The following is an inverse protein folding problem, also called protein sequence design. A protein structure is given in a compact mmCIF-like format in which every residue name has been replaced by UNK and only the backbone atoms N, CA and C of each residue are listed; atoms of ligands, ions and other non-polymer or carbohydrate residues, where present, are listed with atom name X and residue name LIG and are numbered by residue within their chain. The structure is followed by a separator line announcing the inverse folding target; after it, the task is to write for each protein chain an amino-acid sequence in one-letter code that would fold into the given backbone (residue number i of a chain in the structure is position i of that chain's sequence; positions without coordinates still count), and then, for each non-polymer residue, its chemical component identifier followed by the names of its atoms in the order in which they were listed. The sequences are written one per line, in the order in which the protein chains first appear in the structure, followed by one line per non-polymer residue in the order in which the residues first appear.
data_IF_605878972215
#
_entry.id   IF_605878972215
#
_cell.length_a   1.000
_cell.length_b   1.000
_cell.length_c   1.000
_cell.angle_alpha   90.00
_cell.angle_beta   90.00
_cell.angle_gamma   90.00
#
_symmetry.space_group_name_H-M   'P 1'
#
loop_
_entity.id
_entity.type
_entity.pdbx_description
1 polymer ?
#
# COMPACT_ATOMS: atom_id res chain seq x y z
N UNK A 1 22.52 49.49 2.06
CA UNK A 1 23.13 48.06 2.60
C UNK A 1 23.04 48.15 4.00
N UNK A 2 22.08 47.26 4.24
CA UNK A 2 21.94 46.49 5.34
C UNK A 2 22.09 45.08 5.27
N UNK A 3 23.05 44.42 5.72
CA UNK A 3 23.01 42.81 5.16
C UNK A 3 22.36 42.15 6.11
N UNK A 4 21.48 41.39 5.49
CA UNK A 4 20.09 41.05 6.96
C UNK A 4 20.89 39.14 6.04
N UNK A 5 21.73 39.18 7.15
CA UNK A 5 22.53 37.43 7.61
C UNK A 5 21.59 36.67 8.09
N UNK A 6 20.68 36.20 7.14
CA UNK A 6 19.26 34.79 7.68
C UNK A 6 19.86 33.50 7.84
N UNK A 7 20.62 33.82 9.02
CA UNK A 7 20.76 32.39 9.91
C UNK A 7 19.47 31.68 9.65
N UNK A 8 19.93 30.12 9.07
CA UNK A 8 18.88 28.99 9.01
C UNK A 8 18.99 28.47 10.29
N UNK A 9 17.86 28.93 11.20
CA UNK A 9 17.60 27.77 12.20
C UNK A 9 16.37 27.12 11.78
N UNK A 10 16.82 25.70 11.68
CA UNK A 10 16.63 24.19 11.37
C UNK A 10 15.63 23.91 12.75
N UNK A 11 14.63 24.42 13.08
CA UNK A 11 13.44 24.30 14.05
C UNK A 11 12.44 23.40 12.96
N UNK A 12 12.33 22.14 13.20
CA UNK A 12 10.90 21.48 13.04
C UNK A 12 11.04 20.04 12.17
N UNK A 13 11.87 19.18 12.79
CA UNK A 13 11.55 17.75 11.95
C UNK A 13 11.72 16.59 13.42
N UNK A 14 12.12 17.19 14.32
CA UNK A 14 12.40 16.39 15.69
C UNK A 14 10.95 15.92 16.52
N UNK A 15 9.54 16.77 16.36
CA UNK A 15 8.86 16.66 17.17
C UNK A 15 7.85 15.79 16.61
N UNK A 16 7.41 16.12 15.35
CA UNK A 16 6.63 14.89 14.70
C UNK A 16 7.24 13.28 14.69
N UNK A 17 8.54 12.62 14.73
CA UNK A 17 8.68 11.60 15.51
C UNK A 17 8.37 11.10 17.14
N UNK A 18 8.81 12.00 18.22
CA UNK A 18 8.51 11.95 19.45
C UNK A 18 6.76 11.68 19.37
N UNK A 19 5.98 12.29 18.70
CA UNK A 19 4.45 11.94 18.74
C UNK A 19 4.18 10.85 18.03
N UNK A 20 4.80 10.03 17.25
CA UNK A 20 4.27 8.99 16.51
C UNK A 20 5.13 7.63 17.62
N UNK A 21 6.09 8.45 18.18
CA UNK A 21 6.43 7.20 19.22
C UNK A 21 5.35 6.70 20.64
N UNK A 22 4.72 7.38 20.87
CA UNK A 22 3.97 8.43 22.15
C UNK A 22 2.17 7.82 21.78
N UNK A 23 1.62 7.22 20.61
CA UNK A 23 0.52 6.75 19.94
C UNK A 23 0.58 5.06 20.00
N UNK A 24 1.83 5.04 19.57
CA UNK A 24 2.02 3.30 19.49
C UNK A 24 2.89 2.88 21.16
N UNK A 25 2.53 3.73 22.05
CA UNK A 25 2.65 3.15 23.11
C UNK A 25 1.68 3.14 24.22
N UNK A 26 0.34 3.39 23.61
CA UNK A 26 -0.81 3.94 24.56
C UNK A 26 -1.79 2.26 23.81
N UNK A 27 -0.94 1.99 22.92
CA UNK A 27 -2.63 1.07 22.31
C UNK A 27 -1.98 -0.23 23.18
N UNK A 28 -0.66 -0.80 23.45
CA UNK A 28 -0.76 -2.01 24.16
C UNK A 28 -0.15 -1.49 25.42
N UNK A 29 -1.27 -1.85 26.37
CA UNK A 29 -1.55 -1.45 27.67
C UNK A 29 -2.77 -2.26 28.42
N UNK A 30 -2.94 -3.24 28.56
CA UNK A 30 -3.65 -4.10 29.28
C UNK A 30 -3.95 -5.69 28.55
N UNK A 31 -3.61 -6.71 29.89
CA UNK A 31 -3.73 -7.95 29.56
C UNK A 31 -5.30 -8.41 29.63
N UNK A 32 -5.83 -9.63 28.51
CA UNK A 32 -6.45 -10.41 29.19
C UNK A 32 -7.52 -10.92 27.63
N UNK A 33 -6.41 -11.83 27.24
CA UNK A 33 -7.45 -13.05 26.51
C UNK A 33 -6.49 -14.16 26.58
N UNK A 34 -6.73 -15.42 27.20
CA UNK A 34 -6.65 -17.08 27.37
C UNK A 34 -6.15 -17.11 25.84
N UNK A 35 -4.99 -17.00 25.38
CA UNK A 35 -4.66 -17.51 24.45
C UNK A 35 -4.67 -19.11 24.66
N UNK A 36 -5.51 -19.82 23.95
CA UNK A 36 -5.85 -21.69 23.90
C UNK A 36 -4.09 -21.56 22.91
N UNK A 37 -3.13 -21.98 23.37
CA UNK A 37 -2.19 -22.36 22.72
C UNK A 37 -2.43 -23.87 21.94
N UNK A 38 -2.92 -23.52 20.59
CA UNK A 38 -3.38 -24.98 19.83
C UNK A 38 -2.05 -25.73 19.34
N UNK A 39 -1.42 -27.15 20.10
CA UNK A 39 -0.37 -27.72 20.08
C UNK A 39 0.23 -27.97 19.26
N UNK A 40 1.73 -27.30 18.25
CA UNK A 40 2.20 -28.04 17.35
C UNK A 40 3.10 -28.93 17.55
N UNK A 41 2.51 -29.92 17.15
CA UNK A 41 2.85 -31.07 17.06
C UNK A 41 4.27 -31.08 16.32
N UNK A 42 4.91 -31.82 16.76
CA UNK A 42 7.01 -31.81 15.85
C UNK A 42 6.83 -33.43 15.34
N UNK A 43 6.03 -34.19 15.21
CA UNK A 43 5.82 -35.19 14.63
C UNK A 43 4.92 -35.00 13.87
N UNK A 44 5.34 -35.50 12.43
CA UNK A 44 4.18 -35.84 11.38
C UNK A 44 2.87 -36.48 12.00
N UNK A 45 2.03 -36.10 11.47
CA UNK A 45 0.21 -36.73 11.60
C UNK A 45 0.64 -38.01 10.93
N UNK A 46 0.08 -39.02 12.04
CA UNK A 46 0.29 -40.44 11.43
C UNK A 46 -1.97 -40.40 11.24
N UNK A 47 -2.16 -41.38 10.27
CA UNK A 47 -3.26 -42.08 9.92
C UNK A 47 -4.01 -41.83 10.84
N UNK A 48 -4.05 -42.19 11.77
CA UNK A 48 -4.46 -42.50 13.28
C UNK A 48 -4.84 -41.34 14.41
N UNK A 49 -4.00 -40.68 13.95
CA UNK A 49 -3.60 -39.71 14.63
C UNK A 49 -5.05 -37.84 14.21
N UNK A 50 -5.02 -38.14 13.03
CA UNK A 50 -6.02 -37.35 11.86
C UNK A 50 -7.37 -37.42 12.81
N UNK A 51 -7.69 -36.00 13.24
CA UNK A 51 -9.07 -36.17 13.88
C UNK A 51 -10.02 -36.14 13.15
N UNK A 52 -10.90 -37.35 13.03
CA UNK A 52 -11.94 -37.10 12.26
C UNK A 52 -13.36 -36.15 12.50
N UNK A 53 -13.36 -35.70 11.65
CA UNK A 53 -14.59 -34.84 11.27
C UNK A 53 -15.82 -35.42 11.92
N UNK A 54 -16.10 -36.35 11.36
CA UNK A 54 -17.52 -37.30 11.67
C UNK A 54 -17.26 -38.51 13.19
N UNK A 55 -18.34 -37.86 13.85
CA UNK A 55 -19.09 -38.42 14.78
C UNK A 55 -19.87 -38.47 15.23
N UNK A 56 -20.90 -39.24 16.00
CA UNK A 56 -22.28 -39.63 16.15
C UNK A 56 -22.76 -38.07 16.16
N UNK A 57 -23.49 -37.64 15.23
CA UNK A 57 -24.00 -36.12 15.30
C UNK A 57 -23.81 -34.99 14.46
N UNK A 58 -22.58 -35.18 14.35
CA UNK A 58 -21.43 -33.96 13.65
C UNK A 58 -22.20 -33.74 12.15
N UNK A 59 -22.60 -32.59 12.04
CA UNK A 59 -22.34 -31.88 10.57
C UNK A 59 -20.71 -31.44 9.70
N UNK A 60 -19.87 -31.93 10.82
CA UNK A 60 -18.49 -31.30 10.16
C UNK A 60 -17.69 -32.33 9.38
N UNK A 61 -17.09 -31.74 8.08
CA UNK A 61 -16.47 -32.23 7.03
C UNK A 61 -15.55 -31.86 7.29
N UNK A 62 -15.00 -31.07 7.59
CA UNK A 62 -13.26 -30.19 7.57
C UNK A 62 -12.83 -30.71 9.30
N UNK A 63 -11.10 -31.84 8.93
CA UNK A 63 -10.55 -31.86 9.60
C UNK A 63 -9.36 -30.75 9.24
N UNK A 64 -8.97 -29.46 10.59
CA UNK A 64 -8.39 -28.76 10.23
C UNK A 64 -7.32 -28.35 11.97
N UNK A 65 -6.72 -29.26 12.30
CA UNK A 65 -5.73 -29.24 13.86
C UNK A 65 -5.36 -28.36 13.96
N UNK A 66 -4.56 -27.77 12.81
CA UNK A 66 -3.18 -27.06 12.80
C UNK A 66 -4.04 -25.80 12.68
N UNK A 67 -5.03 -25.35 12.29
CA UNK A 67 -5.70 -23.82 12.16
C UNK A 67 -5.31 -23.46 10.84
N UNK A 68 -4.41 -24.25 9.80
CA UNK A 68 -4.32 -23.32 8.62
C UNK A 68 -5.48 -22.74 7.89
N UNK A 69 -6.59 -23.66 7.77
CA UNK A 69 -7.52 -23.02 7.45
C UNK A 69 -8.52 -21.77 8.76
N UNK A 70 -8.74 -20.38 8.22
CA UNK A 70 -9.64 -19.82 9.20
C UNK A 70 -11.37 -20.65 9.50
N UNK A 71 -11.64 -20.45 10.92
CA UNK A 71 -12.91 -20.63 11.45
C UNK A 71 -14.13 -20.38 10.07
N UNK A 72 -14.12 -19.20 9.64
CA UNK A 72 -15.05 -18.75 9.06
C UNK A 72 -14.97 -19.79 7.35
N UNK A 73 -13.92 -20.29 6.95
CA UNK A 73 -13.46 -21.14 5.73
C UNK A 73 -13.77 -22.96 6.38
N UNK A 74 -14.00 -22.96 7.08
CA UNK A 74 -14.01 -24.22 7.81
C UNK A 74 -15.55 -24.38 7.74
N UNK A 75 -16.28 -23.33 8.41
CA UNK A 75 -18.01 -23.32 8.08
C UNK A 75 -18.25 -22.98 7.05
N UNK A 76 -18.14 -22.45 6.06
CA UNK A 76 -18.19 -22.01 4.68
C UNK A 76 -18.40 -23.83 4.31
N UNK A 77 -16.86 -24.28 3.45
CA UNK A 77 -16.64 -25.40 3.32
C UNK A 77 -17.86 -26.80 4.31
N UNK A 78 -18.13 -26.68 5.42
CA UNK A 78 -18.85 -27.69 5.77
C UNK A 78 -20.64 -27.21 5.15
N UNK A 79 -21.11 -26.51 5.16
CA UNK A 79 -21.75 -25.79 4.93
C UNK A 79 -21.95 -26.30 2.97
N UNK A 80 -21.11 -26.31 2.17
CA UNK A 80 -21.36 -26.51 1.15
C UNK A 80 -21.07 -28.23 0.85
N UNK A 81 -20.15 -28.65 1.87
CA UNK A 81 -20.24 -29.90 1.79
C UNK A 81 -21.52 -30.81 2.57
N UNK A 82 -22.22 -30.45 3.49
CA UNK A 82 -23.71 -30.24 4.24
C UNK A 82 -24.34 -30.61 2.94
N UNK A 83 -24.70 -29.75 2.11
CA UNK A 83 -25.56 -29.64 0.94
C UNK A 83 -25.67 -30.56 0.35
N UNK A 84 -24.39 -30.55 -0.20
CA UNK A 84 -23.94 -31.77 -1.54
C UNK A 84 -24.80 -33.07 -0.84
N UNK A 85 -23.77 -33.34 0.11
CA UNK A 85 -24.29 -34.60 1.38
C UNK A 85 -26.33 -34.99 1.39
N UNK A 86 -26.72 -34.03 1.53
CA UNK A 86 -28.03 -33.82 1.55
C UNK A 86 -28.69 -34.38 0.37
N UNK A 87 -28.11 -33.27 -0.73
CA UNK A 87 -28.65 -33.85 -2.31
C UNK A 87 -28.10 -34.93 -3.20
N UNK A 88 -27.15 -35.10 -2.78
CA UNK A 88 -26.31 -36.10 -4.21
C UNK A 88 -26.16 -37.39 -3.02
N UNK A 89 -26.36 -37.82 -1.64
CA UNK A 89 -25.51 -38.58 -0.59
C UNK A 89 -24.49 -39.36 -1.14
N UNK A 90 -23.54 -37.75 -1.27
CA UNK A 90 -21.97 -37.72 -1.47
C UNK A 90 -21.38 -37.24 -0.41
N UNK A 91 -19.97 -37.78 -0.06
CA UNK A 91 -19.79 -37.57 1.19
C UNK A 91 -18.16 -37.46 0.66
N UNK A 92 -17.75 -35.43 1.07
CA UNK A 92 -16.47 -35.60 1.01
C UNK A 92 -15.90 -35.32 2.34
N UNK A 93 -14.67 -35.53 2.34
CA UNK A 93 -14.13 -34.83 3.29
C UNK A 93 -12.94 -34.03 3.04
N UNK A 94 -12.39 -32.83 3.61
CA UNK A 94 -11.95 -31.98 3.95
C UNK A 94 -10.49 -31.79 5.14
N UNK A 95 -9.07 -32.03 4.50
CA UNK A 95 -8.16 -32.23 5.77
C UNK A 95 -7.17 -31.47 5.69
N UNK A 96 -6.41 -30.56 6.23
CA UNK A 96 -5.30 -30.10 6.20
C UNK A 96 -4.55 -29.46 7.39
N UNK A 97 -3.24 -30.60 7.14
CA UNK A 97 -2.07 -30.12 8.31
C UNK A 97 -0.93 -29.67 8.06
N UNK A 98 -0.07 -29.66 9.37
CA UNK A 98 0.83 -29.15 8.97
C UNK A 98 2.20 -30.26 8.33
N UNK A 99 1.79 -31.23 8.74
CA UNK A 99 3.23 -32.01 8.28
C UNK A 99 2.86 -33.26 8.51
N UNK A 100 3.03 -34.26 7.71
CA UNK A 100 2.86 -36.14 7.99
C UNK A 100 4.11 -36.73 7.99
N UNK A 101 5.17 -35.83 8.36
CA UNK A 101 6.73 -35.90 8.56
C UNK A 101 7.05 -36.94 6.94
N UNK A 102 7.64 -37.88 6.81
CA UNK A 102 8.31 -38.32 5.62
C UNK A 102 7.15 -39.07 4.66
N UNK A 103 6.46 -39.35 5.10
CA UNK A 103 5.03 -40.21 4.62
C UNK A 103 4.86 -39.41 3.00
N UNK A 104 4.77 -40.17 2.18
CA UNK A 104 4.34 -39.75 0.95
C UNK A 104 2.50 -39.41 0.36
N UNK A 105 2.14 -38.46 0.36
CA UNK A 105 1.05 -37.48 1.06
C UNK A 105 0.08 -38.21 0.27
N UNK A 106 -0.32 -38.93 -1.10
CA UNK A 106 -0.87 -39.79 -1.84
C UNK A 106 -0.69 -41.12 -0.99
N UNK A 107 0.40 -41.73 -0.76
CA UNK A 107 -0.31 -42.73 -0.25
C UNK A 107 -0.99 -42.53 1.43
N UNK A 108 -0.63 -41.70 2.22
CA UNK A 108 -1.01 -41.23 2.84
C UNK A 108 -2.75 -41.19 2.74
N UNK A 109 -3.10 -40.06 2.15
CA UNK A 109 -4.49 -39.82 1.87
C UNK A 109 -5.47 -41.01 1.42
N UNK A 110 -4.71 -42.11 0.77
CA UNK A 110 -5.76 -43.19 0.30
C UNK A 110 -5.59 -44.50 1.82
N UNK A 111 -5.02 -44.47 2.62
CA UNK A 111 -4.42 -44.94 3.82
C UNK A 111 -5.54 -44.28 4.77
N UNK A 112 -5.79 -43.03 4.71
CA UNK A 112 -6.85 -42.08 5.64
C UNK A 112 -8.39 -42.19 5.12
N UNK A 113 -8.58 -42.26 4.24
CA UNK A 113 -9.48 -42.45 3.05
C UNK A 113 -10.27 -43.82 3.54
N UNK A 114 -9.36 -45.09 2.96
CA UNK A 114 -9.54 -46.13 3.75
C UNK A 114 -10.12 -46.36 5.48
N UNK A 115 -9.39 -45.83 6.17
CA UNK A 115 -9.21 -46.01 7.65
C UNK A 115 -10.80 -45.27 7.85
N UNK A 116 -11.06 -44.15 7.24
CA UNK A 116 -12.33 -43.04 7.72
C UNK A 116 -13.30 -44.14 6.91
N UNK A 117 -13.28 -44.57 6.01
CA UNK A 117 -14.34 -45.24 5.11
C UNK A 117 -15.16 -44.01 4.77
N UNK A 118 -14.84 -43.27 3.99
CA UNK A 118 -15.43 -41.90 3.36
C UNK A 118 -15.96 -42.66 2.31
N UNK A 119 -17.24 -41.98 2.44
CA UNK A 119 -18.43 -42.80 1.40
C UNK A 119 -19.45 -43.63 1.61
N UNK A 120 -20.90 -43.44 1.14
CA UNK A 120 -21.18 -45.14 1.70
C UNK A 120 -21.08 -46.22 1.10
N UNK A 121 -21.04 -47.29 1.58
CA UNK A 121 -20.41 -49.09 1.87
C UNK A 121 -21.19 -49.10 0.14
N UNK A 122 -22.42 -48.99 -0.12
CA UNK A 122 -23.24 -49.59 -1.22
C UNK A 122 -22.40 -48.83 -2.08
N UNK A 123 -22.41 -47.56 -2.35
CA UNK A 123 -22.10 -46.37 -3.73
C UNK A 123 -20.60 -45.98 -3.91
N UNK A 124 -19.89 -46.41 -2.87
CA UNK A 124 -18.48 -45.55 -2.91
C UNK A 124 -18.22 -44.44 -3.10
N UNK A 125 -19.30 -43.55 -2.98
CA UNK A 125 -18.94 -42.07 -3.39
C UNK A 125 -19.04 -40.87 -2.61
N UNK A 126 -17.04 -41.46 -2.12
CA UNK A 126 -16.49 -40.14 -1.14
C UNK A 126 -15.42 -39.78 -1.94
N UNK A 127 -14.99 -38.26 -1.69
CA UNK A 127 -13.73 -37.65 -1.82
C UNK A 127 -13.53 -37.55 -1.02
N UNK A 128 -11.98 -37.20 -0.73
CA UNK A 128 -11.06 -36.78 0.00
C UNK A 128 -10.09 -35.68 -0.45
N UNK A 129 -10.29 -34.45 0.32
CA UNK A 129 -9.35 -33.18 -0.26
C UNK A 129 -8.26 -32.75 0.57
N UNK A 130 -7.00 -33.39 0.56
CA UNK A 130 -5.68 -33.42 1.45
C UNK A 130 -4.63 -32.89 1.20
N UNK A 131 -4.92 -31.32 2.17
CA UNK A 131 -3.45 -30.48 1.54
C UNK A 131 -2.80 -30.78 3.48
N UNK A 132 -1.12 -30.47 2.48
CA UNK A 132 -0.29 -30.53 3.65
C UNK A 132 0.83 -29.47 3.20
N UNK A 133 1.01 -28.96 4.18
CA UNK A 133 1.90 -27.63 4.54
C UNK A 133 3.48 -27.79 3.93
N UNK A 134 4.11 -28.72 4.49
CA UNK A 134 5.45 -29.06 4.89
C UNK A 134 5.93 -29.59 3.03
N UNK A 135 5.32 -30.36 2.62
CA UNK A 135 5.34 -31.27 1.15
C UNK A 135 4.48 -29.94 0.14
N UNK A 136 4.30 -29.11 0.75
CA UNK A 136 3.17 -28.35 -0.41
C UNK A 136 2.94 -28.62 -1.42
N UNK A 137 1.79 -29.72 -1.00
CA UNK A 137 1.21 -30.74 -1.80
C UNK A 137 -0.64 -30.60 -1.71
N UNK A 138 -1.43 -30.55 -2.48
CA UNK A 138 -2.38 -30.89 -2.42
C UNK A 138 -3.13 -32.94 -3.37
N UNK A 139 -3.98 -33.26 -2.33
CA UNK A 139 -4.05 -34.59 -3.35
C UNK A 139 -5.80 -34.88 -3.36
N UNK A 140 -6.09 -35.52 -4.10
CA UNK A 140 -7.50 -35.66 -4.03
C UNK A 140 -7.76 -37.18 -4.17
N UNK A 141 -8.16 -37.96 -3.43
CA UNK A 141 -8.75 -39.31 -3.30
C UNK A 141 -10.16 -39.75 -3.09
N UNK A 142 -10.50 -40.07 -4.48
CA UNK A 142 -11.95 -40.36 -5.34
C UNK A 142 -12.37 -41.77 -4.87
N UNK A 143 -13.54 -42.12 -3.97
CA UNK A 143 -14.10 -43.36 -4.09
C UNK A 143 -14.69 -44.12 -5.95
N UNK A 144 -14.68 -45.08 -5.89
CA UNK A 144 -15.11 -45.80 -7.11
C UNK A 144 -16.39 -45.28 -7.52
N UNK A 145 -17.36 -45.03 -6.96
CA UNK A 145 -18.46 -44.16 -7.16
C UNK A 145 -18.58 -42.97 -7.99
N UNK A 146 -17.55 -42.06 -7.83
CA UNK A 146 -17.02 -41.00 -8.42
C UNK A 146 -16.37 -41.07 -9.41
N UNK A 147 -15.19 -42.02 -9.74
CA UNK A 147 -14.62 -41.89 -10.35
C UNK A 147 -14.92 -41.41 -12.37
N UNK A 148 -16.14 -41.96 -12.72
CA UNK A 148 -16.89 -41.47 -13.71
C UNK A 148 -16.90 -40.09 -13.79
N UNK A 149 -17.36 -39.59 -12.75
CA UNK A 149 -17.46 -37.67 -12.83
C UNK A 149 -16.65 -36.75 -12.15
N UNK A 150 -15.80 -37.95 -11.54
CA UNK A 150 -14.39 -36.52 -11.00
C UNK A 150 -13.40 -37.63 -11.37
N UNK A 151 -12.78 -37.68 -12.82
CA UNK A 151 -11.61 -38.23 -13.09
C UNK A 151 -10.58 -37.97 -12.60
N UNK A 152 -9.28 -38.77 -12.79
CA UNK A 152 -7.86 -37.78 -12.47
C UNK A 152 -7.62 -36.75 -13.26
N UNK A 153 -7.66 -36.74 -14.07
CA UNK A 153 -7.52 -35.38 -15.04
C UNK A 153 -8.69 -34.00 -14.67
N UNK A 154 -9.80 -34.36 -14.58
CA UNK A 154 -10.72 -33.34 -13.73
C UNK A 154 -10.02 -32.44 -12.65
N UNK A 155 -9.68 -33.82 -11.90
CA UNK A 155 -9.31 -33.74 -9.95
C UNK A 155 -7.97 -33.24 -10.45
N UNK A 156 -6.90 -33.07 -11.01
CA UNK A 156 -5.53 -32.09 -11.21
C UNK A 156 -6.29 -30.90 -12.08
N UNK A 157 -7.06 -30.90 -12.70
CA UNK A 157 -7.40 -29.61 -13.90
C UNK A 157 -7.69 -29.17 -12.46
N UNK A 158 -8.92 -29.08 -11.42
CA UNK A 158 -9.23 -28.05 -10.60
C UNK A 158 -8.26 -27.73 -9.92
N UNK A 159 -7.28 -29.18 -8.91
CA UNK A 159 -6.15 -28.25 -8.25
C UNK A 159 -5.28 -26.77 -8.84
N UNK A 160 -4.60 -27.48 -10.31
CA UNK A 160 -4.15 -26.74 -11.13
C UNK A 160 -4.60 -25.09 -11.81
N UNK A 161 -6.11 -24.87 -11.67
CA UNK A 161 -6.93 -24.06 -12.10
C UNK A 161 -7.36 -23.47 -10.84
N UNK A 162 -7.94 -23.77 -9.76
CA UNK A 162 -8.53 -23.32 -8.73
C UNK A 162 -7.61 -23.59 -7.53
N UNK A 163 -6.39 -24.16 -7.35
CA UNK A 163 -6.18 -24.35 -5.88
C UNK A 163 -4.27 -23.67 -6.17
N UNK A 164 -3.50 -24.25 -7.10
CA UNK A 164 -1.99 -24.16 -7.05
C UNK A 164 -1.91 -22.77 -7.40
N UNK A 165 -2.33 -21.75 -8.06
CA UNK A 165 -2.58 -20.03 -7.96
C UNK A 165 -1.86 -19.12 -6.63
N UNK A 166 -3.57 -19.60 -5.78
CA UNK A 166 -3.51 -19.16 -4.63
C UNK A 166 -2.56 -19.67 -3.21
N UNK A 167 -2.22 -21.21 -3.71
CA UNK A 167 -1.59 -21.72 -3.00
C UNK A 167 0.20 -21.17 -2.99
N UNK A 168 0.75 -20.47 -4.68
CA UNK A 168 1.91 -20.05 -4.74
C UNK A 168 1.54 -18.48 -4.23
N UNK A 169 0.79 -17.92 -3.55
CA UNK A 169 0.70 -17.09 -2.24
C UNK A 169 0.27 -16.86 -1.33
N UNK A 170 0.44 -17.96 -0.49
CA UNK A 170 -0.14 -18.59 0.57
C UNK A 170 -1.32 -18.22 0.67
N UNK A 171 -2.41 -18.04 0.17
CA UNK A 171 -3.53 -18.15 0.31
C UNK A 171 -4.16 -19.29 0.25
N UNK A 172 -4.02 -19.93 1.24
CA UNK A 172 -4.98 -21.41 1.91
C UNK A 172 -6.35 -21.21 1.63
N UNK A 173 -6.56 -19.91 2.83
CA UNK A 173 -8.29 -20.06 2.51
C UNK A 173 -9.18 -19.98 1.25
N UNK A 174 -8.46 -19.36 0.20
CA UNK A 174 -9.51 -18.65 -0.98
C UNK A 174 -8.94 -20.00 -2.07
N UNK A 175 -8.11 -20.66 -2.02
CA UNK A 175 -7.71 -21.64 -2.83
C UNK A 175 -8.70 -23.27 -2.06
N UNK A 176 -8.73 -23.63 -0.85
CA UNK A 176 -9.92 -24.42 -0.18
C UNK A 176 -10.82 -24.05 -0.70
N UNK A 177 -11.55 -22.89 -0.80
CA UNK A 177 -12.78 -22.72 -1.26
C UNK A 177 -13.04 -22.55 -2.19
N UNK A 178 -12.11 -22.49 -3.29
CA UNK A 178 -12.63 -22.22 -4.99
C UNK A 178 -12.31 -24.01 -4.91
N UNK A 179 -11.39 -24.62 -4.81
CA UNK A 179 -11.22 -26.16 -5.28
C UNK A 179 -12.33 -27.12 -4.61
N UNK A 180 -13.11 -26.36 -3.10
CA UNK A 180 -14.49 -27.48 -2.74
C UNK A 180 -15.33 -27.11 -4.09
N UNK A 181 -15.19 -25.50 -3.98
CA UNK A 181 -16.47 -24.96 -5.00
C UNK A 181 -16.31 -25.68 -6.59
N UNK A 182 -15.39 -25.95 -7.14
CA UNK A 182 -15.08 -26.25 -8.32
C UNK A 182 -15.68 -28.04 -8.02
N UNK A 183 -15.74 -28.57 -7.01
CA UNK A 183 -15.72 -30.05 -7.07
C UNK A 183 -17.34 -30.01 -6.49
N UNK A 184 -18.25 -29.19 -6.31
CA UNK A 184 -19.00 -29.36 -5.60
C UNK A 184 -19.84 -29.26 -7.24
N UNK A 185 -19.63 -28.43 -7.70
CA UNK A 185 -19.72 -27.36 -9.28
C UNK A 185 -19.88 -28.67 -9.92
N UNK A 186 -19.01 -29.43 -10.38
CA UNK A 186 -18.54 -31.00 -11.39
C UNK A 186 -19.45 -32.03 -10.62
N UNK A 187 -19.62 -32.18 -9.97
CA UNK A 187 -20.65 -33.01 -9.54
C UNK A 187 -22.35 -32.94 -9.32
N UNK A 188 -22.70 -32.20 -9.02
CA UNK A 188 -23.92 -31.09 -9.58
C UNK A 188 -24.11 -31.31 -11.30
N UNK A 189 -23.52 -31.20 -11.99
CA UNK A 189 -23.36 -31.42 -13.04
C UNK A 189 -23.70 -30.14 -14.18
N UNK A 190 -23.26 -28.77 -13.59
CA UNK A 190 -23.70 -27.24 -14.39
C UNK A 190 -25.48 -26.92 -13.57
N UNK A 191 -25.97 -27.92 -12.79
CA UNK A 191 -27.25 -27.19 -12.23
C UNK A 191 -27.11 -26.63 -10.58
N UNK A 192 -25.76 -26.64 -10.54
CA UNK A 192 -25.55 -25.95 -8.99
C UNK A 192 -25.47 -24.39 -9.29
N UNK A 193 -26.37 -23.70 -8.60
CA UNK A 193 -26.30 -22.74 -8.45
C UNK A 193 -26.38 -22.71 -6.55
N UNK A 194 -25.15 -21.78 -6.16
CA UNK A 194 -25.25 -21.35 -4.95
C UNK A 194 -26.34 -20.74 -4.45
N UNK A 195 -26.83 -21.33 -3.24
CA UNK A 195 -27.54 -20.37 -2.87
C UNK A 195 -27.36 -19.33 -2.08
N UNK A 196 -26.87 -18.29 -3.02
CA UNK A 196 -25.79 -17.25 -3.26
C UNK A 196 -26.64 -15.95 -2.87
N UNK A 197 -27.86 -15.81 -1.93
CA UNK A 197 -28.32 -14.91 -1.29
C UNK A 197 -26.54 -14.01 -0.87
N UNK A 198 -25.66 -14.17 -0.51
CA UNK A 198 -24.49 -13.72 -0.08
C UNK A 198 -22.94 -13.71 -1.25
N UNK A 199 -23.34 -13.47 -2.39
CA UNK A 199 -22.81 -13.08 -3.22
C UNK A 199 -23.19 -11.75 -3.58
N UNK A 200 -23.50 -10.56 -2.90
CA UNK A 200 -23.91 -9.63 -3.00
C UNK A 200 -22.86 -8.92 -1.18
N UNK A 201 -22.45 -9.74 -0.54
CA UNK A 201 -21.53 -9.22 0.57
C UNK A 201 -20.33 -9.16 0.95
N UNK A 202 -19.28 -9.87 0.10
CA UNK A 202 -17.75 -9.21 0.22
C UNK A 202 -17.91 -7.68 0.29
N UNK A 203 -18.61 -7.13 1.21
CA UNK A 203 -18.97 -5.71 1.31
C UNK A 203 -17.99 -5.50 2.90
N UNK A 204 -17.25 -4.83 2.51
CA UNK A 204 -16.44 -3.81 3.58
C UNK A 204 -17.17 -3.57 4.78
N UNK A 205 -18.86 -3.53 4.87
CA UNK A 205 -19.54 -3.39 5.89
C UNK A 205 -19.26 -4.46 7.16
N UNK A 206 -19.14 -5.62 6.80
CA UNK A 206 -18.58 -6.46 7.91
C UNK A 206 -17.66 -6.15 9.05
N UNK A 207 -16.58 -6.16 8.38
CA UNK A 207 -15.37 -5.58 9.26
C UNK A 207 -15.72 -3.92 9.88
N UNK A 208 -16.26 -3.38 9.07
CA UNK A 208 -16.28 -2.11 9.73
C UNK A 208 -17.77 -2.14 10.63
N UNK A 209 -18.66 -2.78 10.97
CA UNK A 209 -19.65 -2.89 11.39
C UNK A 209 -19.18 -3.61 13.06
N UNK A 210 -17.89 -4.50 12.51
CA UNK A 210 -17.76 -5.16 14.20
C UNK A 210 -16.95 -4.07 14.68
N UNK A 211 -16.04 -3.44 14.01
CA UNK A 211 -15.15 -2.18 14.73
C UNK A 211 -15.94 -1.44 15.36
N UNK A 212 -16.72 -1.04 14.43
CA UNK A 212 -17.75 0.28 14.79
C UNK A 212 -18.68 0.20 16.41
N UNK A 213 -19.43 -1.30 16.82
CA UNK A 213 -20.05 -1.72 17.58
C UNK A 213 -19.14 -2.07 18.87
N UNK A 214 -17.86 -2.99 18.50
CA UNK A 214 -16.81 -3.04 19.66
C UNK A 214 -15.75 -1.81 19.82
N UNK A 215 -15.78 -0.85 19.48
CA UNK A 215 -15.02 0.33 19.77
C UNK A 215 -15.89 1.20 20.76
N UNK A 216 -15.54 1.83 21.98
CA UNK A 216 -15.80 2.65 22.59
C UNK A 216 -16.65 3.64 21.62
N UNK A 217 -17.53 4.55 21.70
CA UNK A 217 -18.46 5.71 20.97
C UNK A 217 -17.05 7.01 21.51
N UNK A 218 -15.95 7.08 22.13
CA UNK A 218 -15.55 7.46 22.76
C UNK A 218 -14.17 7.54 21.32
N UNK A 219 -13.75 6.58 20.82
CA UNK A 219 -12.81 6.56 19.81
C UNK A 219 -13.25 6.91 18.90
N UNK A 220 -14.55 6.82 18.35
CA UNK A 220 -15.10 7.43 16.76
C UNK A 220 -15.17 9.45 17.05
N UNK A 221 -15.68 9.33 18.33
CA UNK A 221 -15.47 11.01 18.35
C UNK A 221 -14.34 11.46 18.14
N UNK A 222 -13.25 10.68 18.70
CA UNK A 222 -12.01 11.36 18.91
C UNK A 222 -11.39 11.30 17.84
N UNK A 223 -11.65 10.75 16.70
CA UNK A 223 -11.33 9.65 15.42
C UNK A 223 -11.96 10.90 14.54
N UNK A 224 -13.24 11.64 14.67
CA UNK A 224 -14.26 12.46 13.81
C UNK A 224 -13.32 13.81 14.05
N UNK A 225 -12.71 14.31 14.92
CA UNK A 225 -12.10 15.28 15.83
C UNK A 225 -10.92 15.46 15.26
N UNK A 226 -10.06 14.86 15.36
CA UNK A 226 -8.97 14.64 14.46
C UNK A 226 -8.84 14.62 13.28
N UNK A 227 -9.91 13.57 12.71
CA UNK A 227 -10.00 14.19 11.26
C UNK A 227 -10.45 15.71 10.76
N UNK A 228 -11.26 16.22 11.37
CA UNK A 228 -11.22 17.87 11.29
C UNK A 228 -10.11 18.41 11.55
N UNK A 229 -9.83 18.01 12.77
CA UNK A 229 -8.55 19.04 13.05
C UNK A 229 -7.74 19.05 11.57
N UNK A 230 -7.31 17.72 11.08
CA UNK A 230 -6.29 17.48 9.93
C UNK A 230 -6.66 18.03 9.06
N UNK A 231 -8.35 18.15 9.15
CA UNK A 231 -8.70 19.09 7.38
C UNK A 231 -8.78 20.60 8.05
N UNK A 232 -8.32 21.12 9.02
CA UNK A 232 -8.62 22.39 9.55
C UNK A 232 -7.19 22.87 8.96
N UNK A 233 -6.31 22.13 9.14
CA UNK A 233 -4.56 21.86 9.57
C UNK A 233 -4.42 21.96 8.28
N UNK A 234 -4.69 20.95 7.12
CA UNK A 234 -4.29 21.24 5.63
C UNK A 234 -5.33 22.42 4.90
N UNK A 235 -6.56 22.73 5.55
CA UNK A 235 -7.12 24.15 4.58
C UNK A 235 -6.01 25.30 5.23
N UNK A 236 -5.52 25.61 6.42
CA UNK A 236 -5.46 26.67 7.04
C UNK A 236 -3.39 26.74 6.37
N UNK A 237 -3.06 25.58 6.18
CA UNK A 237 -1.47 25.08 5.53
C UNK A 237 -1.72 25.77 4.02
N UNK A 238 -2.52 25.70 3.69
CA UNK A 238 -3.42 25.44 1.82
C UNK A 238 -3.42 26.94 1.67
N UNK A 239 -4.31 28.20 2.45
CA UNK A 239 -4.53 28.98 2.73
C UNK A 239 -2.94 30.32 3.06
N UNK A 240 -2.19 29.65 4.08
CA UNK A 240 -0.78 30.33 4.54
C UNK A 240 0.33 30.74 4.14
N UNK A 241 0.04 29.83 2.92
CA UNK A 241 0.82 30.33 1.71
C UNK A 241 0.48 31.02 0.75
N UNK A 242 -0.65 31.74 0.49
CA UNK A 242 -1.36 32.34 -0.41
C UNK A 242 -1.46 34.33 0.12
N UNK A 243 -1.31 33.93 0.96
CA UNK A 243 -1.64 35.33 1.57
C UNK A 243 -0.84 36.69 1.45
N UNK A 244 -0.65 37.69 0.95
CA UNK A 244 0.05 39.01 1.18
C UNK A 244 0.08 39.10 2.82
N UNK A 245 1.72 39.00 3.53
CA UNK A 245 2.31 39.31 4.44
C UNK A 245 1.75 40.93 4.67
N UNK A 246 1.93 41.94 3.86
CA UNK A 246 1.54 43.31 3.91
C UNK A 246 0.79 44.30 3.18
N UNK A 247 0.45 45.13 2.83
CA UNK A 247 -0.47 45.66 1.88
C UNK A 247 0.08 46.22 0.59
N UNK A 248 1.40 46.02 0.56
CA UNK A 248 2.60 46.53 -0.70
C UNK A 248 2.65 46.04 -1.97
N UNK A 249 2.42 46.82 -2.96
CA UNK A 249 2.68 45.67 -4.44
C UNK A 249 3.52 45.44 -4.34
N UNK A 250 5.00 45.45 -3.51
CA UNK A 250 5.38 44.68 -4.00
C UNK A 250 5.12 43.07 -3.49
N UNK A 251 4.58 42.88 -2.49
CA UNK A 251 4.47 41.57 -1.96
C UNK A 251 3.13 41.24 -2.76
N UNK A 252 1.93 41.68 -3.38
CA UNK A 252 1.18 41.07 -4.33
C UNK A 252 1.61 40.33 -5.44
N UNK A 253 3.21 41.23 -6.06
CA UNK A 253 3.55 40.51 -7.16
C UNK A 253 4.30 39.65 -6.86
N UNK A 254 5.18 39.40 -5.74
CA UNK A 254 5.80 38.22 -5.44
C UNK A 254 5.01 37.01 -5.58
N UNK A 255 3.78 37.16 -5.04
CA UNK A 255 2.60 35.91 -4.89
C UNK A 255 2.12 35.76 -6.09
N UNK A 256 2.17 36.82 -7.09
CA UNK A 256 1.62 36.69 -8.27
C UNK A 256 3.06 36.12 -9.76
N UNK A 257 4.02 36.11 -9.09
CA UNK A 257 5.38 35.91 -9.83
C UNK A 257 5.32 34.35 -9.74
N UNK A 258 5.30 33.82 -8.75
CA UNK A 258 5.42 32.10 -7.89
C UNK A 258 4.54 31.28 -8.74
N UNK A 259 5.67 31.00 -9.87
CA UNK A 259 4.91 30.03 -10.82
C UNK A 259 4.50 28.35 -10.84
N UNK A 260 3.84 28.17 -9.91
CA UNK A 260 3.70 27.03 -9.03
C UNK A 260 1.95 26.80 -8.71
N UNK A 261 1.08 27.42 -9.57
CA UNK A 261 -0.04 26.78 -9.32
C UNK A 261 -0.23 25.62 -9.52
N UNK A 262 0.12 24.79 -10.60
CA UNK A 262 -0.18 23.12 -11.23
C UNK A 262 0.59 22.15 -10.36
N UNK A 263 1.69 22.19 -9.39
CA UNK A 263 2.48 21.47 -8.61
C UNK A 263 1.54 21.32 -7.63
N UNK A 264 1.47 22.84 -6.92
CA UNK A 264 0.46 22.71 -5.50
C UNK A 264 -0.82 21.88 -6.03
N UNK A 265 -1.61 22.17 -7.39
CA UNK A 265 -2.77 21.77 -8.00
C UNK A 265 -2.67 20.09 -7.87
N UNK A 266 -1.42 19.67 -8.44
CA UNK A 266 -1.19 18.23 -8.00
C UNK A 266 -1.14 17.68 -6.71
N UNK A 267 -0.34 18.13 -5.90
CA UNK A 267 -0.14 17.60 -4.76
C UNK A 267 -0.99 17.92 -3.71
N UNK A 268 -1.86 18.79 -4.17
CA UNK A 268 -3.18 18.62 -3.26
C UNK A 268 -4.32 18.00 -3.69
N UNK A 269 -4.37 17.26 -5.43
CA UNK A 269 -5.24 16.13 -5.78
C UNK A 269 -4.50 14.74 -5.69
N UNK A 270 -3.63 14.85 -5.37
CA UNK A 270 -2.84 13.39 -4.86
C UNK A 270 -3.35 13.33 -3.13
N UNK A 271 -3.25 14.29 -2.69
CA UNK A 271 -3.72 14.53 -1.11
C UNK A 271 -5.35 13.73 -0.96
N UNK A 272 -5.82 14.20 -1.76
CA UNK A 272 -7.40 14.08 -2.00
C UNK A 272 -7.91 12.50 -2.23
N UNK A 273 -6.78 11.98 -3.27
CA UNK A 273 -7.28 10.38 -3.60
C UNK A 273 -7.01 9.46 -2.50
N UNK A 274 -6.51 9.81 -1.10
CA UNK A 274 -6.44 9.02 0.09
C UNK A 274 -7.31 9.25 1.05
N UNK A 275 -8.16 10.55 0.98
CA UNK A 275 -9.14 10.77 1.98
C UNK A 275 -10.93 11.47 1.64
N UNK A 276 -11.41 10.33 1.52
CA UNK A 276 -12.66 10.76 0.99
C UNK A 276 -13.27 11.36 1.75
N UNK A 277 -13.45 13.11 0.92
CA UNK A 277 -14.60 14.11 0.99
C UNK A 277 -13.99 15.11 0.55
N UNK A 278 -14.31 16.35 -0.06
CA UNK A 278 -15.80 16.52 -0.28
C UNK A 278 -15.63 17.57 -1.24
N UNK A 279 -16.34 17.39 -2.86
CA UNK A 279 -16.57 18.60 -3.59
C UNK A 279 -16.77 19.98 -3.39
N UNK A 280 -17.36 20.07 -2.42
CA UNK A 280 -17.70 20.94 -1.61
C UNK A 280 -16.50 22.07 -1.08
N UNK A 281 -15.72 21.47 -0.46
CA UNK A 281 -14.16 22.24 -0.18
C UNK A 281 -13.44 22.39 -1.42
N UNK A 282 -13.04 21.60 -2.36
CA UNK A 282 -12.74 21.95 -3.46
C UNK A 282 -12.72 23.38 -4.32
N UNK A 283 -14.45 23.31 -4.43
CA UNK A 283 -15.03 24.41 -5.11
C UNK A 283 -14.54 25.46 -4.20
N UNK A 284 -14.97 25.58 -2.83
CA UNK A 284 -14.50 26.78 -1.81
C UNK A 284 -13.30 26.94 -2.24
N UNK A 285 -12.10 26.38 -2.29
CA UNK A 285 -10.90 26.55 -2.09
C UNK A 285 -10.48 27.37 -3.53
N UNK A 286 -11.34 26.50 -5.17
CA UNK A 286 -11.37 27.70 -6.20
C UNK A 286 -12.37 28.97 -6.15
N UNK A 287 -12.65 29.20 -5.52
CA UNK A 287 -13.53 30.31 -5.71
C UNK A 287 -12.87 31.18 -4.71
N UNK A 288 -11.88 30.96 -3.36
CA UNK A 288 -11.68 31.89 -2.58
C UNK A 288 -9.98 31.99 -3.27
N UNK A 289 -9.27 31.34 -4.19
CA UNK A 289 -8.56 31.06 -5.03
C UNK A 289 -8.51 32.46 -5.80
N UNK A 290 -9.64 32.02 -6.85
CA UNK A 290 -10.13 33.33 -8.06
C UNK A 290 -10.70 34.32 -7.13
N UNK A 291 -11.31 34.62 -6.08
CA UNK A 291 -11.08 36.12 -5.65
C UNK A 291 -9.93 36.85 -4.81
N UNK A 292 -9.17 36.00 -4.03
CA UNK A 292 -7.87 36.24 -3.67
C UNK A 292 -6.80 36.53 -4.81
N UNK A 293 -6.74 35.92 -6.15
CA UNK A 293 -6.22 36.55 -7.41
C UNK A 293 -6.14 37.92 -7.80
N UNK A 294 -8.10 37.82 -7.75
CA UNK A 294 -8.61 39.22 -8.08
C UNK A 294 -8.20 40.33 -7.22
N UNK A 295 -7.94 40.29 -6.19
CA UNK A 295 -7.61 41.01 -4.86
C UNK A 295 -6.00 41.39 -5.24
N UNK A 296 -5.16 40.16 -5.02
CA UNK A 296 -3.42 40.81 -5.32
C UNK A 296 -3.52 41.58 -7.16
N UNK A 297 -4.16 41.26 -7.92
CA UNK A 297 -3.98 41.89 -9.25
C UNK A 297 -3.77 43.31 -9.09
N UNK A 298 -5.30 43.19 -8.15
CA UNK A 298 -6.08 45.13 -8.00
C UNK A 298 -4.13 45.46 -7.08
N UNK A 299 -3.83 44.99 -6.49
CA UNK A 299 -2.70 45.43 -5.21
C UNK A 299 -1.78 45.75 -5.64
N UNK A 300 -1.33 44.74 -6.93
CA UNK A 300 -0.11 45.32 -8.06
C UNK A 300 -0.11 46.60 -8.30
N UNK A 301 -1.13 46.09 -8.89
CA UNK A 301 -1.60 48.07 -9.75
C UNK A 301 -1.65 49.47 -8.46
N UNK A 302 -1.52 48.74 -7.25
CA UNK A 302 -1.82 50.49 -6.75
C UNK A 302 -0.19 50.76 -6.47
N UNK A 303 -0.19 51.88 -6.26
CA UNK A 303 1.11 52.46 -6.09
C UNK A 303 1.42 52.52 -4.58
N UNK A 304 2.45 52.17 -3.61
CA UNK A 304 2.44 52.41 -2.45
C UNK A 304 2.50 53.99 -1.85
N UNK A 305 3.63 54.50 -2.50
CA UNK A 305 3.81 55.96 -2.35
C UNK A 305 1.87 57.12 -1.96
N UNK A 306 1.38 56.77 -3.45
CA UNK A 306 0.38 57.71 -3.56
C UNK A 306 -0.68 57.24 -4.00
N UNK A 307 -1.10 56.22 -3.26
CA UNK A 307 -2.56 54.75 -3.31
C UNK A 307 -3.43 54.54 -4.76
N UNK A 308 -2.95 55.50 -5.65
CA UNK A 308 -3.04 55.69 -6.64
C UNK A 308 -3.05 54.04 -7.60
N UNK A 309 -4.14 53.72 -8.59
CA UNK A 309 -4.13 52.92 -9.69
C UNK A 309 -3.20 53.00 -10.90
N UNK A 310 -2.15 53.39 -10.17
CA UNK A 310 -1.33 53.73 -11.82
C UNK A 310 0.00 53.06 -12.23
N UNK A 311 0.08 52.49 -11.42
CA UNK A 311 1.23 51.58 -11.30
C UNK A 311 1.31 50.52 -12.83
N UNK A 312 2.14 50.39 -14.24
CA UNK A 312 2.65 49.69 -14.88
C UNK A 312 3.93 49.29 -14.92
N UNK A 313 3.56 47.89 -15.44
CA UNK A 313 5.51 47.79 -16.21
C UNK A 313 6.23 48.51 -16.65
N UNK A 314 7.45 48.90 -17.10
CA UNK A 314 8.24 49.74 -18.12
C UNK A 314 8.25 48.00 -19.24
N UNK A 315 8.23 48.43 -20.69
CA UNK A 315 8.98 47.34 -21.11
C UNK A 315 10.44 47.32 -21.19
N UNK A 316 10.72 45.80 -21.76
CA UNK A 316 12.81 45.66 -21.07
C UNK A 316 13.52 46.74 -22.19
N UNK A 317 13.29 47.10 -22.93
CA UNK A 317 14.15 47.96 -23.61
C UNK A 317 14.49 49.33 -22.69
N UNK A 318 13.27 50.01 -22.17
CA UNK A 318 13.08 51.73 -21.58
C UNK A 318 14.18 50.68 -20.08
N UNK A 319 13.70 49.46 -19.36
CA UNK A 319 13.93 49.14 -18.50
C UNK A 319 15.65 49.02 -18.10
N UNK A 320 16.59 48.69 -19.30
CA UNK A 320 17.72 48.50 -19.31
C UNK A 320 18.41 49.59 -19.08
N UNK A 321 18.03 50.76 -18.90
CA UNK A 321 18.71 52.16 -18.09
C UNK A 321 18.64 52.00 -17.01
N UNK A 322 17.80 51.38 -15.88
CA UNK A 322 17.58 51.19 -14.67
C UNK A 322 18.68 50.34 -14.17
N UNK A 323 18.71 49.28 -14.86
CA UNK A 323 19.47 47.88 -14.58
C UNK A 323 21.04 47.76 -14.71
N UNK A 324 21.80 47.35 -13.81
CA UNK A 324 22.88 47.30 -13.67
C UNK A 324 23.55 46.14 -14.80
N UNK A 325 24.74 46.02 -15.53
CA UNK A 325 25.01 45.15 -16.62
C UNK A 325 25.57 43.26 -16.09
N UNK A 326 24.85 43.80 -14.71
CA UNK A 326 24.70 42.35 -13.83
C UNK A 326 23.18 41.79 -14.38
N UNK A 327 22.58 42.40 -13.83
CA UNK A 327 21.16 42.31 -13.73
C UNK A 327 20.66 42.43 -15.53
N UNK A 328 20.96 42.87 -16.38
CA UNK A 328 20.58 42.27 -17.54
C UNK A 328 21.20 41.71 -17.79
N UNK A 329 22.46 41.21 -17.47
CA UNK A 329 22.90 39.73 -18.02
C UNK A 329 21.95 38.66 -17.22
N UNK A 330 21.40 38.65 -16.14
CA UNK A 330 20.83 37.52 -15.65
C UNK A 330 19.10 37.81 -16.34
N UNK A 331 18.61 38.82 -16.92
CA UNK A 331 17.60 38.85 -17.62
C UNK A 331 17.88 38.49 -19.11
N UNK A 332 18.92 38.88 -19.49
CA UNK A 332 19.14 38.15 -20.79
C UNK A 332 18.75 36.68 -20.98
N UNK A 333 19.62 35.80 -19.45
CA UNK A 333 20.05 34.63 -19.46
C UNK A 333 18.69 33.90 -18.86
N UNK A 334 17.25 34.78 -18.32
CA UNK A 334 16.23 34.22 -17.54
C UNK A 334 16.99 33.53 -16.52
N UNK A 335 17.75 33.52 -15.50
CA UNK A 335 18.62 33.17 -14.53
C UNK A 335 17.91 33.98 -13.11
N UNK A 336 17.62 35.11 -13.50
CA UNK A 336 16.52 36.05 -12.35
C UNK A 336 15.83 36.99 -13.49
N UNK A 337 14.87 37.40 -12.64
CA UNK A 337 13.70 38.56 -13.36
C UNK A 337 14.16 39.84 -12.64
N UNK A 338 14.61 40.81 -13.14
CA UNK A 338 14.14 42.16 -12.97
C UNK A 338 13.21 42.85 -13.70
N UNK A 339 11.98 42.82 -13.25
CA UNK A 339 10.99 43.80 -13.91
C UNK A 339 10.94 45.33 -12.76
N UNK A 340 10.72 46.31 -13.46
CA UNK A 340 10.56 48.00 -13.32
C UNK A 340 9.39 48.19 -13.26
N UNK A 341 8.81 48.87 -11.87
CA UNK A 341 7.46 49.39 -12.50
C UNK A 341 7.32 50.93 -12.13
N UNK A 342 6.44 52.20 -12.98
CA UNK A 342 6.37 53.27 -12.51
C UNK A 342 5.53 53.33 -12.62
N UNK A 343 4.96 54.66 -11.76
CA UNK A 343 3.49 54.94 -11.43
C UNK A 343 3.28 56.43 -12.06
N UNK A 344 2.59 56.12 -13.04
CA UNK A 344 2.31 57.59 -13.78
C UNK A 344 1.78 58.88 -13.31
N UNK A 345 1.44 58.39 -11.88
CA UNK A 345 1.00 59.83 -11.14
C UNK A 345 2.09 60.73 -10.06
N UNK A 346 2.95 59.62 -10.14
CA UNK A 346 3.83 60.36 -8.83
C UNK A 346 4.81 60.09 -9.36
N UNK A 347 5.18 59.40 -10.48
CA UNK A 347 6.16 58.97 -11.17
C UNK A 347 7.95 57.69 -9.89
N UNK A 348 6.73 57.24 -8.97
CA UNK A 348 7.42 56.32 -8.09
C UNK A 348 8.01 55.25 -8.87
N UNK A 349 9.36 54.65 -8.53
CA UNK A 349 9.91 53.28 -8.58
C UNK A 349 10.02 52.60 -8.43
N UNK A 350 9.04 51.13 -8.45
CA UNK A 350 9.27 49.78 -7.72
C UNK A 350 10.46 49.02 -8.89
N UNK A 351 10.87 48.00 -8.26
CA UNK A 351 11.98 47.28 -8.39
C UNK A 351 11.42 46.07 -7.80
N UNK A 352 11.09 44.60 -8.63
CA UNK A 352 10.88 43.37 -8.56
C UNK A 352 12.25 42.67 -9.06
N UNK A 353 12.73 41.85 -7.96
CA UNK A 353 13.87 41.05 -8.17
C UNK A 353 13.16 39.74 -7.87
N UNK A 354 13.24 38.80 -8.66
CA UNK A 354 13.52 36.99 -8.38
C UNK A 354 14.33 36.08 -9.13
N UNK A 355 14.83 35.68 -8.47
CA UNK A 355 15.66 34.36 -9.09
C UNK A 355 14.73 32.99 -9.65
N UNK A 356 15.00 32.69 -10.76
CA UNK A 356 14.03 31.91 -11.34
C UNK A 356 15.02 30.13 -10.97
N UNK A 357 14.34 29.20 -11.26
CA UNK A 357 14.77 28.04 -11.01
C UNK A 357 15.48 27.58 -12.44
N UNK A 358 16.73 27.92 -13.12
CA UNK A 358 17.38 28.20 -14.42
C UNK A 358 18.10 26.96 -14.16
N UNK A 359 19.10 27.01 -15.42
CA UNK A 359 20.31 26.27 -15.84
C UNK A 359 21.65 26.78 -15.54
N UNK A 360 21.43 28.27 -14.74
CA UNK A 360 22.44 29.29 -14.44
C UNK A 360 22.56 28.55 -12.85
N UNK A 361 23.60 28.91 -12.36
CA UNK A 361 24.25 28.90 -10.86
C UNK A 361 24.60 30.55 -10.73
N UNK A 362 25.16 30.59 -9.32
CA UNK A 362 26.08 32.03 -9.25
C UNK A 362 27.22 31.79 -9.09
N UNK A 363 27.97 32.60 -10.15
CA UNK A 363 29.41 32.81 -10.14
C UNK A 363 30.03 33.51 -8.80
N UNK A 364 31.26 32.70 -8.25
CA UNK A 364 31.92 33.29 -7.28
C UNK A 364 32.70 34.01 -7.37
N UNK A 365 33.18 34.82 -8.89
CA UNK A 365 33.99 35.65 -8.69
C UNK A 365 33.60 36.98 -9.51
N UNK A 366 32.08 36.91 -9.85
CA UNK A 366 31.60 37.99 -10.53
C UNK A 366 30.11 38.28 -9.69
N UNK A 367 29.81 37.17 -8.66
CA UNK A 367 28.48 37.10 -7.66
C UNK A 367 27.12 37.09 -8.97
N UNK A 368 26.83 37.31 -10.38
CA UNK A 368 26.33 37.10 -11.12
C UNK A 368 25.63 35.53 -11.53
N UNK A 369 24.09 35.56 -11.53
CA UNK A 369 23.65 34.20 -11.73
C UNK A 369 23.71 33.77 -13.45
N UNK A 370 25.10 33.56 -13.93
CA UNK A 370 25.51 33.24 -15.25
C UNK A 370 26.37 32.14 -15.50
N UNK A 371 26.41 31.56 -14.40
CA UNK A 371 26.71 29.94 -14.19
C UNK A 371 27.01 28.73 -14.81
N UNK A 372 26.97 28.24 -15.93
CA UNK A 372 25.95 27.32 -16.53
C UNK A 372 27.20 25.59 -16.88
N UNK A 373 26.92 24.35 -16.43
CA UNK A 373 27.75 23.19 -17.08
C UNK A 373 27.32 23.42 -18.53
N UNK A 374 28.91 23.18 -18.73
CA UNK A 374 29.32 23.41 -20.33
C UNK A 374 29.74 21.71 -20.73
N UNK A 375 30.46 20.86 -20.03
CA UNK A 375 30.78 19.58 -20.29
C UNK A 375 29.64 18.67 -19.15
N UNK A 376 29.20 17.54 -20.08
CA UNK A 376 29.08 16.45 -19.27
C UNK A 376 29.53 15.70 -17.86
N UNK A 377 29.22 15.46 -17.50
CA UNK A 377 29.83 14.36 -15.87
C UNK A 377 30.50 13.29 -16.66
N UNK A 378 31.79 13.90 -16.37
CA UNK A 378 33.17 12.32 -16.54
C UNK A 378 33.48 12.37 -15.31
N UNK A 379 32.90 10.68 -14.81
CA UNK A 379 33.11 10.49 -13.90
C UNK A 379 34.71 9.84 -13.73
N UNK A 380 35.47 10.12 -12.95
CA UNK A 380 37.09 10.19 -12.37
C UNK A 380 37.08 8.58 -11.47
N UNK A 381 36.29 8.37 -10.71
CA UNK A 381 36.19 7.26 -10.37
C UNK A 381 34.32 6.57 -9.89
N UNK A 382 34.78 5.54 -10.55
CA UNK A 382 33.17 4.88 -10.07
C UNK A 382 33.22 4.97 -9.20
N UNK A 383 31.60 4.32 -8.39
CA UNK A 383 31.69 4.18 -7.05
C UNK A 383 31.05 2.86 -6.87
N UNK A 384 31.73 2.02 -5.89
CA UNK A 384 31.08 0.72 -4.86
C UNK A 384 30.36 0.80 -4.00
N UNK A 385 30.07 -0.18 -3.67
CA UNK A 385 29.71 -0.65 -2.46
C UNK A 385 30.12 -0.02 -1.22
N UNK A 386 31.45 -0.08 -0.86
CA UNK A 386 32.12 0.58 0.00
C UNK A 386 32.39 1.75 -0.06
N UNK A 387 32.60 2.46 -1.32
CA UNK A 387 33.39 3.74 -1.73
C UNK A 387 32.75 4.70 -2.91
N UNK A 388 32.38 6.20 -2.04
CA UNK A 388 31.50 6.68 -2.88
C UNK A 388 32.26 7.27 -4.42
N UNK A 389 31.92 7.38 -5.32
CA UNK A 389 32.35 7.49 -6.80
C UNK A 389 32.68 9.41 -7.00
N UNK A 390 33.47 9.70 -7.36
CA UNK A 390 33.78 10.86 -8.14
C UNK A 390 33.52 11.41 -9.07
N UNK A 391 32.94 12.28 -9.80
CA UNK A 391 32.77 13.06 -10.85
C UNK A 391 33.09 14.43 -11.09
N UNK A 392 33.34 14.76 -12.25
CA UNK A 392 34.07 15.86 -12.44
C UNK A 392 33.31 16.52 -13.52
N UNK A 393 32.71 18.01 -13.55
CA UNK A 393 32.22 18.62 -14.87
C UNK A 393 32.80 20.20 -15.09
N UNK A 394 32.69 20.59 -15.71
CA UNK A 394 33.43 21.98 -15.88
C UNK A 394 32.24 22.94 -16.35
N UNK A 395 32.38 24.16 -15.56
CA UNK A 395 31.18 25.48 -15.51
C UNK A 395 31.93 26.75 -15.99
N UNK A 396 30.81 27.57 -17.07
CA UNK A 396 31.79 28.47 -17.41
C UNK A 396 30.29 29.40 -17.21
N UNK A 397 31.09 30.95 -16.48
CA UNK A 397 30.19 31.98 -16.30
C UNK A 397 30.28 32.63 -17.68
N UNK A 398 29.08 32.96 -18.13
CA UNK A 398 28.53 33.75 -19.14
C UNK A 398 29.05 35.05 -19.33
N UNK A 399 29.44 35.88 -18.16
CA UNK A 399 29.65 37.07 -17.55
C UNK A 399 30.77 37.23 -17.37
N UNK A 400 31.77 36.85 -16.77
CA UNK A 400 33.37 36.93 -16.70
C UNK A 400 34.58 35.80 -17.79
N UNK A 401 32.75 34.98 -18.05
CA UNK A 401 34.39 34.43 -18.81
C UNK A 401 34.90 33.08 -18.14
N UNK A 402 34.91 32.63 -16.51
CA UNK A 402 35.42 31.87 -15.64
C UNK A 402 35.33 30.83 -15.99
N UNK A 403 36.28 29.83 -15.70
CA UNK A 403 36.09 28.45 -15.72
C UNK A 403 36.39 27.80 -14.53
N UNK A 404 35.57 26.84 -13.81
CA UNK A 404 35.64 26.20 -12.88
C UNK A 404 35.33 24.64 -12.85
N UNK A 405 36.06 23.59 -12.42
CA UNK A 405 35.80 22.26 -12.24
C UNK A 405 34.98 21.74 -10.91
N UNK A 406 33.71 21.72 -11.04
CA UNK A 406 33.12 21.40 -9.74
C UNK A 406 33.00 19.37 -9.63
N UNK A 407 33.35 19.32 -8.60
CA UNK A 407 33.42 17.54 -8.41
C UNK A 407 32.31 17.10 -7.14
N UNK A 408 31.84 16.31 -8.35
CA UNK A 408 30.42 15.69 -7.63
C UNK A 408 30.93 14.68 -6.67
N UNK A 409 30.66 14.10 -5.29
CA UNK A 409 30.69 12.45 -4.74
C UNK A 409 29.01 12.14 -5.18
N UNK A 410 29.18 10.82 -5.28
CA UNK A 410 28.32 9.98 -5.71
C UNK A 410 28.07 9.02 -4.17
N UNK A 411 26.66 8.74 -4.42
CA UNK A 411 26.68 7.72 -2.75
C UNK A 411 27.06 6.20 -3.56
N UNK A 412 27.66 5.26 -2.43
CA UNK A 412 28.28 4.07 -2.53
C UNK A 412 26.64 2.93 -3.25
N UNK A 413 26.88 2.25 -3.76
CA UNK A 413 25.99 1.08 -4.27
C UNK A 413 25.45 0.44 -3.24
N UNK A 414 23.93 0.40 -3.34
CA UNK A 414 22.99 -0.54 -2.65
C UNK A 414 22.94 -1.64 -2.90
N UNK A 415 22.93 -2.50 -1.80
CA UNK A 415 22.65 -4.06 -2.17
C UNK A 415 21.44 -4.52 -1.39
N UNK A 416 20.27 -5.14 -2.08
CA UNK A 416 19.12 -4.95 -2.29
C UNK A 416 18.99 -6.50 -1.39
N UNK A 417 19.61 -7.32 -0.46
CA UNK A 417 18.88 -8.34 -0.26
C UNK A 417 19.36 -8.43 1.59
N UNK A 418 17.90 -8.44 2.35
CA UNK A 418 18.28 -8.65 3.66
C UNK A 418 17.11 -8.14 4.71
N UNK A 419 15.81 -8.41 5.20
CA UNK A 419 15.61 -8.32 6.53
C UNK A 419 15.12 -9.83 6.84
N UNK A 420 15.71 -10.23 8.08
CA UNK A 420 14.82 -11.45 9.36
C UNK A 420 15.50 -11.32 10.02
N UNK A 421 14.56 -11.85 11.17
CA UNK A 421 14.71 -12.12 12.61
C UNK A 421 13.71 -12.73 13.48
N UNK A 422 14.19 -13.49 14.57
CA UNK A 422 14.00 -14.92 15.03
C UNK A 422 12.92 -15.35 16.18
N UNK A 423 12.96 -16.27 16.27
CA UNK A 423 11.93 -17.22 16.98
C UNK A 423 12.88 -18.00 18.02
N UNK A 424 12.38 -17.58 19.19
CA UNK A 424 12.57 -18.77 20.56
C UNK A 424 11.53 -19.61 21.13
N UNK A 425 10.86 -21.01 21.37
CA UNK A 425 10.33 -21.65 22.27
C UNK A 425 10.45 -22.02 23.16
N UNK A 426 9.75 -22.43 24.23
CA UNK A 426 9.86 -23.73 25.25
C UNK A 426 8.54 -24.34 25.44
N UNK A 427 8.44 -25.63 25.99
CA UNK A 427 7.60 -26.13 25.70
C UNK A 427 6.33 -26.78 26.71
N UNK A 428 5.27 -27.36 26.60
CA UNK A 428 4.67 -28.08 27.37
C UNK A 428 4.32 -29.67 26.62
N UNK A 429 4.77 -30.69 27.57
CA UNK A 429 3.92 -31.90 26.98
C UNK A 429 2.26 -32.13 27.76
N UNK A 430 1.28 -32.42 27.45
CA UNK A 430 1.17 -34.61 27.20
C UNK A 430 0.11 -34.64 26.70
N UNK A 431 -0.09 -36.01 26.11
CA UNK A 431 -1.15 -37.48 25.47
C UNK A 431 -2.61 -36.80 25.94
N UNK A 432 -3.88 -37.90 25.36
CA UNK A 432 -4.24 -38.68 24.53
C UNK A 432 -5.06 -39.17 24.20
N UNK A 433 -6.23 -39.91 23.28
CA UNK A 433 -7.11 -40.89 23.21
C UNK A 433 -8.20 -40.76 22.40
N UNK A 434 -7.96 -41.82 21.31
CA UNK A 434 -9.05 -42.35 19.80
C UNK A 434 -10.38 -42.43 20.24
N UNK A 435 -11.05 -41.95 18.82
CA UNK A 435 -12.66 -42.30 18.91
C UNK A 435 -12.68 -42.73 17.54
N UNK A 436 -14.27 -43.61 17.25
CA UNK A 436 -14.54 -44.26 16.64
C UNK A 436 -15.22 -43.09 15.39
N UNK A 437 -15.08 -43.78 14.13
CA UNK A 437 -15.50 -42.86 12.93
C UNK A 437 -16.91 -43.34 11.97
N UNK A 438 -17.25 -42.37 12.46
CA UNK A 438 -18.72 -41.86 11.60
C UNK A 438 -19.15 -41.87 10.19
N UNK A 439 -18.30 -42.25 8.96
CA UNK A 439 -18.23 -41.96 7.71
C UNK A 439 -18.80 -43.46 7.12
N UNK A 440 -19.95 -43.35 5.72
CA UNK A 440 -20.71 -44.83 5.47
C UNK A 440 -19.87 -45.98 4.90
N UNK A 441 -18.62 -45.45 5.38
CA UNK A 441 -17.39 -47.12 5.14
C UNK A 441 -17.53 -47.50 3.65
N UNK A 442 -17.28 -46.28 2.53
CA UNK A 442 -16.78 -46.69 1.45
C UNK A 442 -15.49 -46.78 0.97
N UNK A 443 -14.88 -47.22 0.29
CA UNK A 443 -13.41 -47.78 -0.40
C UNK A 443 -13.64 -46.72 -1.64
N UNK A 444 -11.97 -46.62 -1.97
CA UNK A 444 -11.13 -46.04 -2.66
C UNK A 444 -10.49 -47.22 -3.67
N UNK A 445 -10.71 -46.79 -5.32
CA UNK A 445 -10.22 -47.25 -6.31
C UNK A 445 -7.89 -46.96 -6.61
N UNK A 446 -7.88 -46.04 -5.44
CA UNK A 446 -6.83 -45.54 -5.92
C UNK A 446 -6.96 -44.48 -7.12
N UNK A 447 -8.08 -44.07 -7.66
CA UNK A 447 -8.49 -42.47 -8.30
C UNK A 447 -7.96 -41.31 -7.75
N UNK A 448 -7.96 -40.65 -8.65
CA UNK A 448 -7.73 -39.06 -7.73
C UNK A 448 -6.65 -38.54 -9.02
N UNK A 449 -6.36 -36.94 -8.11
CA UNK A 449 -4.75 -36.37 -8.27
C UNK A 449 -3.92 -36.06 -7.45
N UNK A 450 -2.72 -35.38 -7.60
CA UNK A 450 -1.53 -34.90 -6.47
C UNK A 450 -0.85 -33.40 -7.24
N UNK A 451 -1.03 -32.63 -6.70
CA UNK A 451 -0.36 -30.96 -7.48
C UNK A 451 0.70 -30.49 -6.04
N UNK A 452 1.90 -30.34 -6.61
CA UNK A 452 2.90 -29.42 -6.05
C UNK A 452 2.95 -27.91 -6.09
N UNK A 453 2.87 -26.61 -5.17
CA UNK A 453 2.51 -26.20 -5.38
C UNK A 453 4.05 -24.60 -4.42
#
# INVERSE_FOLDING_TARGET
MKSNNRIQKNVGVNTWILLLCFFTCLTYGNDSFAVLKSKRVSNGYTVTDVPNPRHEGSYNWVSNPDLILSTSTVREINVMLSQLEDSLSIEVAVVALSSIGEDVPRQFAHELFEYWGIGKKADNNGLLIFLVLDQREVTFETGYGLEGVLSDVLCYRIQQKAMVPRFATNDFNGGMIRGVQAVVQELYGGDYKPDSDWEKEENSSSFWTYLIANTPLAYHILLIVLFILLNIVVCAVMIGGSYPKDKSALSALDILSHREPYTNFIRTLLLFLIVPFWPGLIWGWFVYRFRLRKRLIRQSKTCDSCKAMALHLLPDELSTSFLSASEQMENQLKSAIHHIYLCKDCGWVLRYNATVNSKYSMCEKCHTIARKRVTPWRILRAATYSTPGLAVAEYLCQMCGDREQVFLEMSCRIDDTNVTSPITTTDNNSSGGGEKSSFGGGHSGGGGASSRF
#
